data_IF_050584828074
#
_entry.id   IF_050584828074
#
_cell.length_a   1.000
_cell.length_b   1.000
_cell.length_c   1.000
_cell.angle_alpha   90.00
_cell.angle_beta   90.00
_cell.angle_gamma   90.00
#
_symmetry.space_group_name_H-M   'P 1'
#
loop_
_entity.id
_entity.type
_entity.pdbx_description
1 polymer ?
#
# COMPACT_ATOMS: atom_id res chain seq x y z
N UNK A 1 -7.43 -20.32 4.71
CA UNK A 1 -8.04 -20.30 6.01
C UNK A 1 -8.51 -19.47 6.50
N UNK A 2 -10.02 -19.02 6.07
CA UNK A 2 -10.67 -17.77 6.82
C UNK A 2 -10.47 -17.32 8.04
N UNK A 3 -9.17 -16.68 8.19
CA UNK A 3 -9.40 -15.99 9.10
C UNK A 3 -10.97 -15.31 10.63
N UNK A 4 -10.70 -16.13 11.48
CA UNK A 4 -12.03 -16.02 12.07
C UNK A 4 -12.67 -14.40 12.77
N UNK A 5 -11.32 -13.74 12.83
CA UNK A 5 -10.83 -12.52 13.46
C UNK A 5 -11.52 -11.57 11.86
N UNK A 6 -11.41 -12.03 10.71
CA UNK A 6 -12.20 -11.08 9.95
C UNK A 6 -13.53 -10.78 10.24
N UNK A 7 -14.31 -11.99 10.49
CA UNK A 7 -15.78 -11.09 10.67
C UNK A 7 -15.93 -10.24 12.00
N UNK A 8 -15.17 -10.75 12.86
CA UNK A 8 -15.24 -9.87 14.10
C UNK A 8 -14.75 -8.70 13.56
N UNK A 9 -13.78 -7.97 13.53
CA UNK A 9 -13.55 -6.88 12.83
C UNK A 9 -14.54 -6.30 11.85
N UNK A 10 -15.14 -6.83 11.37
CA UNK A 10 -16.24 -6.42 10.31
C UNK A 10 -17.31 -6.27 10.93
N UNK A 11 -17.95 -6.96 12.46
CA UNK A 11 -18.98 -6.39 13.13
C UNK A 11 -18.81 -5.37 13.73
N UNK A 12 -17.20 -5.09 14.08
CA UNK A 12 -17.48 -3.80 14.84
C UNK A 12 -16.90 -2.89 14.26
N UNK A 13 -16.26 -2.63 13.06
CA UNK A 13 -16.39 -1.69 12.00
C UNK A 13 -17.84 -1.18 11.60
N UNK A 14 -18.52 -2.34 11.57
CA UNK A 14 -20.18 -1.62 10.90
C UNK A 14 -21.01 -1.44 12.44
N UNK A 15 -20.46 -1.45 13.53
CA UNK A 15 -21.35 -0.91 14.67
C UNK A 15 -20.44 0.44 15.14
N UNK A 16 -19.14 0.75 14.76
CA UNK A 16 -18.86 1.92 14.72
C UNK A 16 -19.39 2.59 13.42
N UNK A 17 -20.07 2.57 12.71
CA UNK A 17 -20.94 3.01 11.29
C UNK A 17 -20.48 3.63 10.28
N UNK A 18 -19.57 2.23 9.92
CA UNK A 18 -18.78 2.08 9.05
C UNK A 18 -20.11 1.81 7.88
N UNK A 19 -20.26 2.77 6.53
CA UNK A 19 -21.22 2.14 5.76
C UNK A 19 -20.48 1.21 4.44
N UNK A 20 -19.20 1.26 4.49
CA UNK A 20 -18.33 0.68 3.19
C UNK A 20 -17.31 -0.33 4.15
N UNK A 21 -17.57 -1.54 4.08
CA UNK A 21 -16.65 -2.48 4.81
C UNK A 21 -15.86 -3.63 3.90
N UNK A 22 -14.73 -2.98 3.91
CA UNK A 22 -13.43 -4.16 2.93
C UNK A 22 -13.12 -4.96 3.91
N UNK A 23 -12.88 -5.96 3.70
CA UNK A 23 -11.41 -6.90 3.92
C UNK A 23 -10.64 -7.56 2.97
N UNK A 24 -8.94 -7.14 3.32
CA UNK A 24 -8.19 -7.93 2.33
C UNK A 24 -7.98 -9.37 2.73
N UNK A 25 -7.97 -10.25 1.90
CA UNK A 25 -7.67 -11.81 1.74
C UNK A 25 -5.80 -11.54 2.60
N UNK A 26 -5.47 -12.26 3.03
CA UNK A 26 -3.55 -12.67 2.83
C UNK A 26 -2.89 -12.52 1.82
N UNK A 27 -2.08 -11.90 1.32
CA UNK A 27 -1.48 -11.36 0.15
C UNK A 27 -1.82 -10.47 -0.69
N UNK A 28 -3.35 -9.88 -0.63
CA UNK A 28 -3.71 -8.88 -1.62
C UNK A 28 -3.05 -7.39 -0.52
N UNK A 29 -2.46 -7.16 0.03
CA UNK A 29 -1.96 -5.90 0.66
C UNK A 29 -1.95 -5.10 -0.13
N UNK A 30 -2.81 -4.16 0.50
CA UNK A 30 -3.17 -2.58 -0.02
C UNK A 30 -3.94 -2.42 -1.17
N UNK A 31 -4.75 -3.31 -1.90
CA UNK A 31 -5.40 -3.46 -2.59
C UNK A 31 -6.77 -2.79 -2.44
N UNK A 32 -7.40 -3.38 -1.27
CA UNK A 32 -8.96 -2.99 -1.00
C UNK A 32 -8.69 -1.30 -0.23
N UNK A 33 -7.93 -1.16 0.36
CA UNK A 33 -7.20 0.04 0.79
C UNK A 33 -6.90 1.41 -0.04
N UNK A 34 -6.21 0.66 -1.35
CA UNK A 34 -6.24 1.64 -2.66
C UNK A 34 -7.89 1.88 -2.88
N UNK A 35 -8.51 1.06 -2.94
CA UNK A 35 -9.85 1.54 -3.84
C UNK A 35 -10.44 2.37 -3.17
N UNK A 36 -10.21 1.97 -1.59
CA UNK A 36 -11.33 2.93 -0.68
C UNK A 36 -10.55 4.32 -0.74
N UNK A 37 -9.12 4.74 -1.02
CA UNK A 37 -8.73 5.54 -0.93
C UNK A 37 -8.45 6.45 -2.18
N UNK A 38 -9.77 5.28 -3.46
CA UNK A 38 -9.70 6.57 -4.49
C UNK A 38 -11.03 7.03 -4.52
N UNK A 39 -11.91 6.38 -3.59
CA UNK A 39 -13.07 6.54 -3.73
C UNK A 39 -13.74 7.77 -2.14
N UNK A 40 -12.64 7.79 -1.61
CA UNK A 40 -13.28 8.42 -0.29
C UNK A 40 -12.97 10.01 -0.82
N UNK A 41 -14.34 11.03 -0.08
CA UNK A 41 -14.04 12.49 -0.24
C UNK A 41 -14.41 13.49 0.78
N UNK A 42 -14.50 14.60 0.44
CA UNK A 42 -14.43 15.81 1.88
C UNK A 42 -15.41 15.33 3.24
N UNK A 43 -15.01 14.81 4.48
CA UNK A 43 -15.83 14.64 5.35
C UNK A 43 -15.83 13.50 5.45
N UNK A 44 -15.15 12.66 4.71
CA UNK A 44 -15.17 11.14 5.00
C UNK A 44 -14.51 10.54 5.74
N UNK A 45 -14.58 9.56 6.77
CA UNK A 45 -13.58 9.12 7.41
C UNK A 45 -13.23 7.12 7.66
N UNK A 46 -11.91 7.10 7.23
CA UNK A 46 -10.96 6.39 7.41
C UNK A 46 -11.00 5.52 8.59
N UNK A 47 -12.04 4.26 8.93
CA UNK A 47 -11.88 3.56 10.54
C UNK A 47 -11.82 2.19 10.49
N UNK A 48 -10.74 2.26 11.01
CA UNK A 48 -9.64 0.61 10.53
C UNK A 48 -9.82 -0.10 12.42
N UNK A 49 -9.75 -0.98 12.61
CA UNK A 49 -9.87 -1.76 13.93
C UNK A 49 -7.86 -1.41 14.76
N UNK A 50 -7.33 -1.76 13.98
CA UNK A 50 -5.99 -1.60 14.21
C UNK A 50 -5.34 -1.21 13.28
N UNK A 51 -3.67 -0.78 13.44
CA UNK A 51 -2.58 -0.66 12.78
C UNK A 51 -1.76 -1.13 12.35
N UNK A 52 -1.92 -2.92 12.83
CA UNK A 52 -1.05 -3.56 12.30
C UNK A 52 -1.78 -4.51 11.26
N UNK A 53 -3.15 -4.06 11.27
CA UNK A 53 -3.68 -5.37 10.10
C UNK A 53 -3.40 -4.61 8.51
N UNK A 54 -2.77 -3.37 9.06
CA UNK A 54 -2.68 -2.53 7.30
C UNK A 54 -1.07 -3.26 7.40
N UNK A 55 -1.22 -4.15 6.42
CA UNK A 55 0.80 -4.40 6.23
C UNK A 55 1.30 -3.35 5.42
N UNK A 56 1.55 -2.26 5.91
CA UNK A 56 1.89 -1.14 5.63
C UNK A 56 2.99 -1.17 6.30
N UNK A 57 4.10 0.32 5.89
CA UNK A 57 5.51 0.23 6.15
C UNK A 57 4.77 1.48 7.02
N UNK A 58 5.95 2.00 7.99
CA UNK A 58 5.34 3.46 8.47
C UNK A 58 5.40 4.41 7.16
N UNK A 59 6.21 4.04 6.21
CA UNK A 59 6.30 5.18 5.24
C UNK A 59 4.61 5.01 4.02
N UNK A 60 4.30 4.04 4.34
CA UNK A 60 2.86 3.50 3.42
C UNK A 60 1.82 4.15 4.48
N UNK A 61 1.55 3.89 5.65
CA UNK A 61 0.66 4.78 6.07
C UNK A 61 1.19 6.26 6.26
N UNK A 62 2.11 6.88 6.03
CA UNK A 62 2.33 8.53 5.87
C UNK A 62 1.78 8.46 4.59
N UNK A 63 2.20 7.96 3.54
CA UNK A 63 1.64 8.17 1.65
C UNK A 63 -0.32 8.15 2.22
N UNK A 64 -0.60 6.98 2.79
CA UNK A 64 -1.91 7.11 3.23
C UNK A 64 -2.41 8.15 3.98
N UNK A 65 -1.82 8.82 4.60
CA UNK A 65 -2.39 9.69 5.55
C UNK A 65 -2.55 10.96 4.37
N UNK A 66 -1.13 11.14 3.79
CA UNK A 66 -1.29 12.67 2.81
C UNK A 66 -2.22 12.33 1.54
N UNK A 67 -2.75 11.45 1.28
CA UNK A 67 -3.61 10.91 0.45
C UNK A 67 -5.35 11.26 1.33
N UNK A 68 -5.48 10.79 2.23
CA UNK A 68 -6.78 11.56 3.35
C UNK A 68 -6.97 12.99 2.91
N UNK A 69 -5.73 13.80 3.53
CA UNK A 69 -5.73 14.71 3.87
C UNK A 69 -6.06 15.71 2.90
N UNK A 70 -5.38 15.30 1.75
CA UNK A 70 -4.98 15.93 0.22
C UNK A 70 -6.80 15.49 -0.24
N UNK A 71 -7.41 15.11 0.03
CA UNK A 71 -9.21 14.93 -0.18
C UNK A 71 -10.27 15.11 0.73
N UNK A 72 -9.59 15.82 1.95
CA UNK A 72 -10.24 16.05 2.77
C UNK A 72 -11.10 14.86 4.08
N UNK A 73 -10.26 14.34 4.04
CA UNK A 73 -10.85 12.54 4.72
C UNK A 73 -10.12 12.71 6.20
N UNK A 74 -10.02 11.83 6.68
CA UNK A 74 -9.53 11.66 8.14
C UNK A 74 -9.54 10.08 8.58
N UNK A 75 -8.45 9.60 9.26
CA UNK A 75 -8.34 8.11 9.80
C UNK A 75 -8.51 7.98 11.08
N UNK A 76 -9.35 7.26 11.32
CA UNK A 76 -9.55 6.67 12.98
C UNK A 76 -9.26 5.06 13.03
N UNK A 77 -8.42 5.42 14.29
CA UNK A 77 -8.11 3.85 14.67
C UNK A 77 -9.13 3.59 15.92
N UNK A 78 -9.47 1.90 15.71
CA UNK A 78 -10.33 2.17 16.96
C UNK A 78 -9.62 1.54 18.19
N UNK A 79 -8.31 0.77 17.76
CA UNK A 79 -7.28 0.15 18.73
C UNK A 79 -6.36 -0.08 18.47
N UNK A 80 -5.30 0.73 19.22
CA UNK A 80 -5.77 1.98 20.28
C UNK A 80 -6.31 3.21 19.48
N UNK A 81 -7.28 3.43 20.22
CA UNK A 81 -7.85 5.26 19.82
C UNK A 81 -6.99 6.10 19.23
N UNK A 82 -7.02 6.22 18.03
CA UNK A 82 -6.03 7.11 17.63
C UNK A 82 -7.26 7.74 16.45
N UNK A 83 -6.99 9.18 15.93
CA UNK A 83 -6.70 10.13 15.01
C UNK A 83 -6.31 10.72 14.31
N UNK A 84 -6.16 10.73 12.94
CA UNK A 84 -5.68 11.71 12.10
C UNK A 84 -6.18 13.12 12.18
N UNK A 85 -7.14 13.36 13.36
CA UNK A 85 -7.70 14.74 13.30
C UNK A 85 -7.00 15.50 14.34
N UNK A 86 -6.83 16.62 14.62
CA UNK A 86 -6.63 17.87 15.38
C UNK A 86 -5.42 17.91 15.95
N UNK A 87 -4.62 18.36 17.29
CA UNK A 87 -3.47 17.74 17.94
C UNK A 87 -2.97 16.23 17.87
N UNK A 88 -3.69 15.10 17.84
CA UNK A 88 -3.64 13.92 17.80
C UNK A 88 -3.28 13.38 16.76
N UNK A 89 -3.58 14.26 15.60
CA UNK A 89 -2.89 13.90 14.49
C UNK A 89 -1.48 14.34 13.91
N UNK A 90 -1.37 15.73 14.60
CA UNK A 90 0.47 15.86 14.14
C UNK A 90 1.17 15.14 14.79
N UNK A 91 0.64 14.10 16.11
CA UNK A 91 1.19 13.38 17.10
C UNK A 91 2.09 12.15 16.57
N UNK A 92 0.32 11.41 15.83
CA UNK A 92 0.69 10.35 15.56
C UNK A 92 1.70 10.63 14.03
N UNK A 93 1.10 11.63 13.14
CA UNK A 93 2.34 12.08 12.11
C UNK A 93 3.80 11.92 12.18
N UNK A 94 4.19 12.64 13.46
CA UNK A 94 5.32 12.87 13.89
C UNK A 94 6.09 11.42 14.60
N UNK A 95 5.12 10.70 15.38
CA UNK A 95 5.45 9.30 15.55
C UNK A 95 6.13 8.43 14.22
N UNK A 96 4.67 8.45 13.00
CA UNK A 96 5.35 7.59 12.27
C UNK A 96 5.96 8.32 11.16
N UNK A 97 6.98 9.67 11.47
CA UNK A 97 7.75 9.61 10.88
C UNK A 97 9.10 9.06 11.01
N UNK A 98 9.01 9.34 12.29
CA UNK A 98 10.42 8.82 13.03
C UNK A 98 10.63 6.96 13.27
N UNK A 99 9.25 5.87 13.17
CA UNK A 99 9.18 5.15 12.44
C UNK A 99 9.81 5.06 11.15
N UNK A 100 9.25 5.93 10.26
CA UNK A 100 9.79 5.47 8.55
C UNK A 100 11.09 5.83 8.45
N UNK A 101 11.88 6.65 9.71
CA UNK A 101 13.29 6.92 9.23
C UNK A 101 14.28 5.53 9.89
N UNK A 102 13.13 5.15 11.03
CA UNK A 102 14.14 3.70 11.82
C UNK A 102 13.91 2.46 10.92
N UNK A 103 13.02 2.41 10.21
CA UNK A 103 12.10 1.31 9.05
C UNK A 103 13.62 1.41 7.72
N UNK A 104 14.28 0.04 7.77
CA UNK A 104 14.95 -0.40 6.87
C UNK A 104 14.47 -0.26 5.09
N UNK A 105 14.84 1.23 4.38
CA UNK A 105 14.26 1.65 3.55
C UNK A 105 13.81 0.91 2.29
N UNK A 106 13.40 -0.31 2.49
CA UNK A 106 13.17 -1.44 1.64
C UNK A 106 11.90 -2.90 1.65
N UNK A 107 11.02 -2.82 2.08
CA UNK A 107 9.97 -3.35 2.28
C UNK A 107 8.51 -3.00 1.31
N UNK A 108 8.36 -3.40 0.75
CA UNK A 108 7.03 -3.71 -0.05
C UNK A 108 6.45 -3.45 -1.18
N UNK A 109 6.73 -2.14 -1.92
CA UNK A 109 6.66 -1.46 -3.31
C UNK A 109 7.52 -1.69 -4.52
N UNK A 110 8.84 -0.88 -3.92
CA UNK A 110 10.23 -0.78 -4.38
C UNK A 110 10.90 -1.94 -4.73
N UNK A 111 10.96 -3.34 -3.38
CA UNK A 111 11.61 -4.90 -3.79
C UNK A 111 10.87 -5.22 -5.06
N UNK A 112 9.90 -5.45 -4.91
CA UNK A 112 8.73 -5.92 -6.04
C UNK A 112 8.89 -5.43 -7.39
N UNK A 113 9.24 -4.12 -7.31
CA UNK A 113 9.43 -3.85 -8.40
C UNK A 113 11.30 -3.31 -9.04
N UNK A 114 11.59 -3.71 -8.22
CA UNK A 114 13.29 -2.94 -8.47
C UNK A 114 13.33 -4.73 -8.33
N UNK A 115 13.56 -5.75 -8.21
CA UNK A 115 13.30 -6.93 -8.44
C UNK A 115 13.00 -7.42 -9.53
N UNK A 116 12.13 -7.06 -9.87
CA UNK A 116 11.57 -7.33 -11.56
C UNK A 116 12.46 -6.73 -12.74
N UNK A 117 12.92 -5.26 -12.11
CA UNK A 117 13.37 -4.72 -12.98
C UNK A 117 14.82 -5.05 -13.10
N UNK A 118 15.90 -5.25 -12.36
CA UNK A 118 17.04 -6.27 -11.96
C UNK A 118 17.39 -7.24 -12.85
N UNK A 119 16.22 -8.37 -12.71
CA UNK A 119 15.79 -9.65 -13.02
C UNK A 119 15.31 -9.62 -15.04
N UNK A 120 14.35 -8.16 -14.61
CA UNK A 120 14.32 -8.19 -16.65
C UNK A 120 15.84 -7.74 -17.15
N UNK A 121 16.24 -7.40 -16.89
CA UNK A 121 18.13 -6.64 -17.30
C UNK A 121 18.65 -8.11 -17.24
N UNK A 122 18.72 -8.35 -15.98
CA UNK A 122 19.65 -9.80 -16.02
C UNK A 122 19.29 -11.31 -17.29
N UNK A 123 18.28 -11.33 -17.49
CA UNK A 123 17.48 -12.05 -18.42
C UNK A 123 17.76 -11.88 -19.82
N UNK A 124 17.32 -10.36 -20.22
CA UNK A 124 17.65 -9.35 -21.29
C UNK A 124 19.19 -9.84 -21.49
N UNK A 125 20.33 -9.61 -20.93
CA UNK A 125 21.51 -10.00 -20.88
C UNK A 125 21.58 -11.18 -21.26
N UNK A 126 21.44 -12.04 -20.48
CA UNK A 126 21.16 -13.39 -20.95
C UNK A 126 21.13 -13.90 -22.44
N UNK A 127 20.49 -13.07 -22.71
CA UNK A 127 20.10 -13.98 -24.63
C UNK A 127 18.44 -13.79 -24.30
N UNK A 128 17.73 -14.16 -23.10
CA UNK A 128 16.28 -14.49 -22.76
C UNK A 128 15.45 -13.47 -23.70
N UNK A 129 14.49 -13.47 -24.90
CA UNK A 129 13.44 -12.66 -25.23
C UNK A 129 12.41 -12.20 -24.31
N UNK A 130 12.10 -11.01 -24.68
CA UNK A 130 10.91 -9.72 -23.54
C UNK A 130 10.01 -10.97 -23.40
N UNK A 131 9.48 -11.64 -24.03
CA UNK A 131 7.79 -12.13 -23.76
C UNK A 131 8.77 -13.33 -23.02
N UNK A 132 9.60 -14.38 -23.29
CA UNK A 132 9.57 -15.43 -22.48
C UNK A 132 10.46 -15.38 -20.70
N UNK A 133 10.62 -13.53 -20.90
CA UNK A 133 10.87 -12.98 -19.68
C UNK A 133 9.90 -12.46 -18.80
N UNK A 134 8.80 -12.05 -19.94
CA UNK A 134 7.21 -11.73 -18.60
C UNK A 134 6.96 -13.29 -18.89
N UNK A 135 6.92 -14.11 -18.95
CA UNK A 135 6.44 -15.75 -18.91
C UNK A 135 7.26 -15.91 -17.20
N UNK A 136 8.09 -16.15 -17.70
CA UNK A 136 8.77 -16.33 -16.36
C UNK A 136 9.48 -15.34 -14.82
N UNK A 137 8.87 -14.26 -15.47
CA UNK A 137 8.40 -13.40 -13.79
C UNK A 137 7.43 -12.94 -13.38
N UNK A 138 6.26 -13.62 -14.35
CA UNK A 138 4.78 -13.48 -13.92
C UNK A 138 4.36 -11.81 -14.16
N UNK A 139 5.02 -11.29 -15.37
CA UNK A 139 4.59 -9.65 -15.60
C UNK A 139 3.96 -9.74 -16.92
N UNK A 140 3.52 -8.64 -16.96
CA UNK A 140 3.08 -8.17 -18.60
C UNK A 140 4.39 -8.27 -19.16
N UNK A 141 3.74 -8.17 -20.78
CA UNK A 141 4.91 -7.90 -21.97
C UNK A 141 4.88 -6.27 -21.98
N UNK A 142 4.04 -5.61 -21.79
CA UNK A 142 4.38 -4.24 -21.67
C UNK A 142 4.94 -3.54 -20.66
N UNK A 143 5.06 -4.20 -19.21
CA UNK A 143 5.79 -3.98 -18.20
C UNK A 143 7.33 -3.89 -19.11
N UNK A 144 7.60 -5.03 -19.81
CA UNK A 144 9.04 -5.10 -19.90
C UNK A 144 9.61 -4.39 -20.94
N UNK A 145 8.49 -4.02 -22.16
CA UNK A 145 9.25 -3.39 -22.95
C UNK A 145 8.94 -2.31 -22.61
N UNK A 146 8.03 -1.26 -21.27
CA UNK A 146 8.32 -0.05 -20.96
C UNK A 146 9.68 0.18 -19.75
N UNK A 147 9.79 -0.93 -19.03
CA UNK A 147 11.65 -1.22 -18.53
C UNK A 147 12.16 -0.80 -19.35
N UNK A 148 12.30 -1.85 -20.43
CA UNK A 148 13.55 -2.34 -20.96
C UNK A 148 13.86 -0.15 -22.19
N UNK A 149 12.87 0.36 -22.71
CA UNK A 149 13.01 1.41 -23.70
C UNK A 149 12.90 2.39 -22.16
N UNK A 150 12.47 2.75 -21.54
CA UNK A 150 13.30 3.39 -20.40
C UNK A 150 14.17 3.96 -19.93
N UNK A 151 15.30 2.73 -20.16
CA UNK A 151 17.01 2.56 -19.99
C UNK A 151 17.33 3.14 -21.37
N UNK A 152 17.02 2.43 -22.18
CA UNK A 152 17.56 3.36 -23.60
C UNK A 152 17.44 4.82 -23.80
N UNK A 153 16.13 4.93 -23.23
CA UNK A 153 16.05 6.36 -23.00
C UNK A 153 17.29 7.34 -22.44
N UNK A 154 17.51 6.74 -20.81
CA UNK A 154 17.96 7.07 -20.14
C UNK A 154 20.04 7.15 -20.47
N UNK A 155 20.06 5.77 -21.32
CA UNK A 155 21.53 5.81 -21.81
C UNK A 155 22.00 6.59 -22.94
N UNK A 156 20.85 7.48 -23.70
CA UNK A 156 21.09 8.20 -24.84
C UNK A 156 20.96 9.45 -24.50
#
# INVERSE_FOLDING_TARGET
>A
MRDATANEDTATLKAAGCQVVRAEEPGAAGQALGSILDFIGAGDQLVVTRLDRFALSGRGLLDALDRLEARGASLSVLEPALTSQGSGGQALRAVLEAVAELEPSGHGRRRRQAAATHEIFALQRAGVGPVEIARRLGVSRMTVWRKLKAVEAAEA
#
